data_IF_986746859050
#
_entry.id   IF_986746859050
#
_cell.length_a   1.000
_cell.length_b   1.000
_cell.length_c   1.000
_cell.angle_alpha   90.00
_cell.angle_beta   90.00
_cell.angle_gamma   90.00
#
_symmetry.space_group_name_H-M   'P 1'
#
loop_
_entity.id
_entity.type
_entity.pdbx_description
1 polymer ?
#
# COMPACT_ATOMS: atom_id res chain seq x y z
N UNK A 1 -11.08 5.73 -18.87
CA UNK A 1 -10.93 3.86 -19.96
C UNK A 1 -10.63 2.58 -19.46
N UNK A 2 -9.71 2.58 -18.55
CA UNK A 2 -9.40 1.64 -18.49
C UNK A 2 -10.86 0.41 -17.40
N UNK A 3 -11.56 1.52 -16.93
CA UNK A 3 -12.78 0.43 -16.50
C UNK A 3 -13.58 -0.33 -17.05
N UNK A 4 -13.90 0.31 -18.68
CA UNK A 4 -14.41 0.20 -19.79
C UNK A 4 -13.65 -1.46 -19.96
N UNK A 5 -12.39 -0.95 -20.30
CA UNK A 5 -11.42 -2.04 -20.80
C UNK A 5 -11.47 -3.56 -20.24
N UNK A 6 -11.44 -3.15 -18.80
CA UNK A 6 -11.50 -4.54 -17.93
C UNK A 6 -12.68 -4.44 -16.96
N UNK A 7 -14.06 -4.45 -18.08
CA UNK A 7 -15.13 -4.62 -17.85
C UNK A 7 -15.83 -4.55 -16.72
N UNK A 8 -15.13 -3.33 -16.07
CA UNK A 8 -15.59 -3.45 -14.72
C UNK A 8 -17.00 -2.20 -14.56
N UNK A 9 -18.05 -2.47 -13.67
CA UNK A 9 -19.13 -2.14 -13.74
C UNK A 9 -19.31 -0.46 -12.86
N UNK A 10 -18.40 -0.30 -12.28
CA UNK A 10 -18.07 0.84 -11.64
C UNK A 10 -16.43 1.22 -11.66
N UNK A 11 -16.34 2.79 -11.69
CA UNK A 11 -15.46 3.93 -11.85
C UNK A 11 -15.19 3.99 -11.03
N UNK A 12 -13.52 3.72 -10.55
CA UNK A 12 -12.66 4.24 -9.13
C UNK A 12 -13.22 6.10 -9.47
N UNK A 13 -13.41 6.36 -8.34
CA UNK A 13 -13.48 7.85 -7.97
C UNK A 13 -11.91 8.40 -7.68
N UNK A 14 -11.27 9.61 -8.45
CA UNK A 14 -10.03 10.04 -8.72
C UNK A 14 -10.10 11.16 -7.85
N UNK A 15 -9.50 11.13 -6.51
CA UNK A 15 -9.16 12.58 -5.64
C UNK A 15 -8.40 13.40 -6.01
N UNK A 16 -8.39 14.78 -5.44
CA UNK A 16 -7.47 15.56 -6.01
C UNK A 16 -6.51 15.37 -5.17
N UNK A 17 -5.51 16.22 -5.20
CA UNK A 17 -4.24 16.09 -4.31
C UNK A 17 -4.44 16.85 -3.45
N UNK A 18 -4.09 16.42 -2.15
CA UNK A 18 -4.49 16.47 -0.65
C UNK A 18 -2.90 16.33 0.17
N UNK A 19 -2.96 17.18 1.08
CA UNK A 19 -1.42 16.89 1.90
C UNK A 19 -1.91 15.59 2.89
N UNK A 20 -1.13 14.64 2.81
CA UNK A 20 -0.48 13.96 3.85
C UNK A 20 -1.65 13.56 5.17
N UNK A 21 -1.23 15.14 6.01
CA UNK A 21 -2.11 15.38 7.22
C UNK A 21 -3.66 15.02 6.78
N UNK A 22 -4.32 15.15 5.81
CA UNK A 22 -5.51 14.92 5.57
C UNK A 22 -5.69 13.41 5.17
N UNK A 23 -4.98 12.91 4.85
CA UNK A 23 -4.96 11.34 4.29
C UNK A 23 -5.05 10.25 5.56
N UNK A 24 -4.23 11.23 6.98
CA UNK A 24 -3.69 9.62 7.77
C UNK A 24 -5.21 9.84 8.65
N UNK A 25 -5.68 10.27 9.09
CA UNK A 25 -6.97 10.25 9.59
C UNK A 25 -8.56 10.11 8.39
N UNK A 26 -8.37 9.94 7.36
CA UNK A 26 -9.61 9.92 6.10
C UNK A 26 -9.92 8.41 6.53
N UNK A 27 -9.45 7.63 6.48
CA UNK A 27 -9.86 5.66 6.67
C UNK A 27 -11.02 5.48 7.75
N UNK A 28 -11.70 5.04 7.70
CA UNK A 28 -12.84 4.71 8.41
C UNK A 28 -12.64 3.81 9.42
N UNK A 29 -13.28 4.20 11.02
CA UNK A 29 -12.77 3.15 12.03
C UNK A 29 -13.19 1.57 11.21
N UNK A 30 -12.05 0.90 11.80
CA UNK A 30 -11.66 -0.68 11.39
C UNK A 30 -11.36 -0.97 10.04
N UNK A 31 -11.04 0.11 8.90
CA UNK A 31 -10.36 0.26 8.38
C UNK A 31 -8.97 0.06 7.89
N UNK A 32 -8.23 -0.95 7.36
CA UNK A 32 -6.80 -1.86 7.68
C UNK A 32 -5.93 -0.18 6.53
N UNK A 33 -5.15 0.06 7.65
CA UNK A 33 -4.18 1.27 7.36
C UNK A 33 -2.61 0.72 7.00
N UNK A 34 -2.21 1.03 5.67
CA UNK A 34 -1.30 0.53 5.09
C UNK A 34 -0.53 1.25 4.50
N UNK A 35 1.04 1.51 4.69
CA UNK A 35 2.03 2.33 4.28
C UNK A 35 3.17 1.15 3.31
N UNK A 36 3.17 1.04 1.91
CA UNK A 36 4.13 0.27 0.85
C UNK A 36 5.24 0.56 1.61
N UNK A 37 6.27 -0.22 1.75
CA UNK A 37 7.65 -0.14 2.21
C UNK A 37 8.56 -1.18 1.95
N UNK A 38 9.54 -0.64 1.55
CA UNK A 38 10.60 -1.78 1.00
C UNK A 38 11.88 -2.38 1.75
N UNK A 39 11.03 -2.23 3.38
CA UNK A 39 12.17 -2.86 3.92
C UNK A 39 11.93 -3.77 5.01
N UNK A 40 12.54 -4.24 5.68
CA UNK A 40 12.30 -5.96 5.91
C UNK A 40 11.47 -5.83 7.70
N UNK A 41 11.18 -5.24 7.70
CA UNK A 41 10.16 -4.65 9.03
C UNK A 41 8.85 -4.57 8.75
N UNK A 42 8.17 -4.92 7.28
CA UNK A 42 6.67 -4.98 6.95
C UNK A 42 6.47 -6.11 7.95
N UNK A 43 4.65 -5.62 8.04
CA UNK A 43 3.48 -6.40 8.54
C UNK A 43 3.04 -7.44 7.25
N UNK A 44 2.57 -8.50 7.62
CA UNK A 44 1.76 -9.04 6.72
C UNK A 44 0.25 -8.44 6.08
N UNK A 45 -0.07 -8.71 4.99
CA UNK A 45 -1.26 -8.08 4.36
C UNK A 45 -2.66 -8.62 5.44
N UNK A 46 -3.07 -7.56 5.08
CA UNK A 46 -4.79 -7.83 5.54
C UNK A 46 -5.49 -8.95 5.13
N UNK A 47 -6.69 -9.71 5.82
CA UNK A 47 -7.11 -10.37 4.84
C UNK A 47 -8.10 -9.63 3.81
N UNK A 48 -8.15 -10.68 2.36
CA UNK A 48 -8.72 -9.97 0.96
C UNK A 48 -10.00 -9.03 1.19
N UNK A 49 -10.97 -9.41 2.12
CA UNK A 49 -11.84 -8.71 2.36
C UNK A 49 -12.25 -7.49 3.24
N UNK A 50 -11.04 -7.37 3.56
CA UNK A 50 -10.85 -5.63 4.60
C UNK A 50 -10.96 -5.02 3.66
N UNK A 51 -11.93 -3.84 3.85
CA UNK A 51 -11.37 -2.68 3.33
C UNK A 51 -10.04 -1.94 4.12
N UNK A 52 -9.47 -1.58 3.35
CA UNK A 52 -8.30 -0.98 3.08
C UNK A 52 -7.37 -0.03 2.61
N UNK A 53 -6.99 0.37 3.07
CA UNK A 53 -6.40 1.90 2.10
C UNK A 53 -4.39 1.53 2.17
N UNK A 54 -4.38 2.23 1.45
CA UNK A 54 -2.74 1.79 1.00
C UNK A 54 -2.32 3.09 0.51
N UNK A 55 -0.97 3.44 1.47
CA UNK A 55 -0.50 4.16 0.63
C UNK A 55 1.46 4.08 -0.15
N UNK A 56 1.38 4.61 -1.13
CA UNK A 56 2.41 4.35 -1.76
C UNK A 56 3.10 5.57 -2.16
N UNK A 57 4.61 6.06 -1.77
CA UNK A 57 5.05 6.60 -1.76
C UNK A 57 6.12 7.35 -3.28
N UNK A 58 6.69 8.38 -3.45
CA UNK A 58 7.10 9.23 -4.29
C UNK A 58 8.31 7.82 -4.63
N UNK A 59 9.05 7.96 -6.00
CA UNK A 59 10.34 7.45 -6.55
C UNK A 59 11.75 7.56 -5.37
N UNK A 60 11.48 8.73 -4.56
CA UNK A 60 12.20 8.26 -3.63
C UNK A 60 12.22 7.70 -2.30
N UNK A 61 11.12 7.38 -2.19
CA UNK A 61 10.27 6.60 -0.59
C UNK A 61 9.51 8.15 0.43
N UNK A 62 8.69 7.87 1.30
CA UNK A 62 8.54 8.54 1.95
C UNK A 62 9.66 9.22 3.20
N UNK A 63 9.56 10.67 2.86
CA UNK A 63 10.63 11.06 3.94
C UNK A 63 10.54 10.50 5.26
N UNK A 64 11.25 10.68 6.75
CA UNK A 64 11.38 9.91 7.48
C UNK A 64 10.21 10.78 8.70
N UNK A 65 9.99 12.15 8.23
CA UNK A 65 8.65 12.44 9.08
C UNK A 65 7.59 12.13 8.82
N UNK A 66 7.08 12.03 7.49
CA UNK A 66 5.83 11.35 6.96
C UNK A 66 5.85 9.82 7.21
N UNK A 67 6.93 8.95 7.31
CA UNK A 67 6.77 7.83 8.28
C UNK A 67 6.24 8.01 9.35
N UNK A 68 7.06 8.66 10.17
CA UNK A 68 6.81 8.80 11.47
C UNK A 68 4.85 9.49 11.62
N UNK A 69 4.48 10.19 11.22
CA UNK A 69 3.25 10.86 10.48
C UNK A 69 2.26 9.29 10.55
N UNK A 70 2.69 8.47 9.50
CA UNK A 70 2.27 7.26 9.75
C UNK A 70 1.74 6.39 10.64
N UNK A 71 3.05 6.25 10.98
CA UNK A 71 3.03 5.45 12.79
C UNK A 71 2.44 5.75 13.66
N UNK A 72 2.05 7.30 14.15
CA UNK A 72 1.59 8.02 14.59
C UNK A 72 0.30 7.74 14.53
N UNK A 73 -0.34 7.90 13.42
CA UNK A 73 -1.60 7.55 12.77
C UNK A 73 -2.18 6.50 13.04
N UNK A 74 -1.09 5.41 13.35
CA UNK A 74 -1.48 3.73 13.44
C UNK A 74 -1.73 3.09 12.06
N UNK A 75 -0.96 3.67 11.04
CA UNK A 75 -0.69 2.58 10.08
C UNK A 75 0.54 2.06 9.87
N UNK A 76 -0.06 0.69 9.31
CA UNK A 76 1.19 -0.43 9.68
C UNK A 76 1.88 -0.56 8.11
N UNK A 77 3.00 -0.65 8.30
CA UNK A 77 4.00 -0.93 7.04
C UNK A 77 3.56 -2.71 6.09
N UNK A 78 4.08 -2.77 5.00
CA UNK A 78 3.59 -3.79 3.89
C UNK A 78 4.75 -3.45 3.12
N UNK A 79 5.28 -5.41 2.29
CA UNK A 79 6.09 -4.81 2.18
C UNK A 79 5.71 -5.47 0.46
N UNK A 80 6.25 -5.14 -0.83
CA UNK A 80 6.10 -5.20 -2.20
C UNK A 80 6.98 -6.13 -2.50
N UNK A 81 8.25 -6.61 -1.50
CA UNK A 81 9.28 -7.23 -2.25
C UNK A 81 10.72 -6.85 -1.60
N UNK A 82 12.01 -7.54 -2.14
CA UNK A 82 12.88 -6.97 -1.83
C UNK A 82 13.58 -5.78 -2.31
N UNK A 83 13.00 -5.07 -3.27
CA UNK A 83 13.20 -4.44 -3.95
C UNK A 83 12.53 -2.67 -4.09
N UNK A 84 12.89 -1.74 -4.59
CA UNK A 84 12.37 -0.52 -4.88
C UNK A 84 11.67 -0.25 -5.85
N UNK A 85 10.35 -0.12 -5.92
CA UNK A 85 9.79 -0.41 -7.23
C UNK A 85 9.27 0.92 -7.61
N UNK A 86 9.25 1.33 -8.96
CA UNK A 86 8.54 2.18 -9.62
C UNK A 86 7.10 2.42 -8.98
N UNK A 87 6.76 3.54 -9.02
CA UNK A 87 5.77 4.27 -8.09
C UNK A 87 4.50 3.45 -8.60
N UNK A 88 4.82 3.80 -10.07
CA UNK A 88 3.45 2.99 -11.04
C UNK A 88 3.14 1.08 -11.09
N UNK A 89 4.37 0.92 -10.93
CA UNK A 89 4.42 -0.96 -10.83
C UNK A 89 4.28 -1.18 -9.05
N UNK A 90 4.54 -0.16 -8.05
CA UNK A 90 4.15 -0.44 -6.59
C UNK A 90 2.90 -0.67 -6.81
N UNK A 91 2.45 0.45 -7.19
CA UNK A 91 0.59 0.48 -6.99
C UNK A 91 -0.14 -0.66 -7.59
N UNK A 92 0.38 -0.91 -9.07
CA UNK A 92 -0.24 -2.42 -9.38
C UNK A 92 -0.48 -3.21 -8.54
N UNK A 93 1.17 -3.40 -7.67
CA UNK A 93 1.29 -4.67 -7.00
C UNK A 93 0.82 -4.90 -5.38
N UNK A 94 0.44 -3.62 -4.73
CA UNK A 94 -0.15 -3.58 -4.04
C UNK A 94 -1.69 -3.53 -4.12
N UNK A 95 -2.27 -3.38 -5.28
CA UNK A 95 -3.71 -3.60 -5.46
C UNK A 95 -3.80 -5.40 -5.77
N UNK A 96 -3.03 -5.81 -6.30
CA UNK A 96 -3.13 -7.20 -6.33
C UNK A 96 -2.40 -8.35 -5.04
N UNK A 97 -1.67 -7.88 -3.87
CA UNK A 97 -1.54 -8.32 -3.10
C UNK A 97 -2.89 -8.34 -2.45
N UNK A 98 -3.66 -7.17 -2.47
CA UNK A 98 -4.07 -6.88 -1.37
C UNK A 98 -6.26 -7.55 -1.66
N UNK A 99 -5.94 -7.83 -2.86
CA UNK A 99 -6.93 -8.52 -3.87
C UNK A 99 -6.99 -10.48 -3.52
N UNK A 100 -5.38 -10.45 -3.21
CA UNK A 100 -5.40 -11.52 -3.46
C UNK A 100 -5.23 -12.28 -2.05
N UNK A 101 -4.85 -11.85 -0.86
CA UNK A 101 -4.74 -12.02 0.55
C UNK A 101 -3.70 -12.53 0.93
N UNK A 102 -2.88 -12.50 0.17
CA UNK A 102 -1.77 -13.38 0.37
C UNK A 102 -0.50 -12.36 0.54
N UNK A 103 0.65 -13.36 1.49
CA UNK A 103 1.74 -12.94 1.70
C UNK A 103 2.78 -13.14 0.63
N UNK A 104 3.67 -12.73 -0.07
CA UNK A 104 4.52 -12.29 -0.42
C UNK A 104 5.70 -13.39 0.25
N UNK A 105 5.57 -14.87 -0.05
CA UNK A 105 6.97 -15.16 0.78
C UNK A 105 8.37 -14.56 0.17
N UNK A 106 8.60 -14.05 1.16
CA UNK A 106 10.00 -13.68 0.53
C UNK A 106 10.98 -14.78 0.61
N UNK A 107 11.65 -14.64 -1.04
CA UNK A 107 12.63 -15.48 -1.65
C UNK A 107 13.61 -15.78 0.32
N UNK A 108 13.93 -17.58 0.45
CA UNK A 108 14.87 -17.56 1.17
C UNK A 108 15.93 -17.52 1.09
N UNK A 109 17.09 -16.76 2.12
CA UNK A 109 18.35 -16.00 1.75
C UNK A 109 18.94 -17.21 1.09
N UNK A 110 19.98 -17.13 0.39
CA UNK A 110 20.94 -18.41 0.01
C UNK A 110 21.76 -18.86 1.28
N UNK A 111 21.59 -20.27 1.14
CA UNK A 111 22.28 -20.63 2.12
C UNK A 111 24.06 -20.48 2.35
N UNK A 112 24.48 -19.89 2.81
CA UNK A 112 25.64 -19.86 3.24
C UNK A 112 26.90 -20.80 2.62
#
# INVERSE_FOLDING_TARGET
EAARQSERATVPTLAGPEPLEALLDAPPEGAARLVAWARQDARGWPAPDAEAWIAVGPEGGFAPAELEAFDRAGWGRVSLGAHVLRVDTAAVCAVALLRAGAELVAPEAPAS
#
